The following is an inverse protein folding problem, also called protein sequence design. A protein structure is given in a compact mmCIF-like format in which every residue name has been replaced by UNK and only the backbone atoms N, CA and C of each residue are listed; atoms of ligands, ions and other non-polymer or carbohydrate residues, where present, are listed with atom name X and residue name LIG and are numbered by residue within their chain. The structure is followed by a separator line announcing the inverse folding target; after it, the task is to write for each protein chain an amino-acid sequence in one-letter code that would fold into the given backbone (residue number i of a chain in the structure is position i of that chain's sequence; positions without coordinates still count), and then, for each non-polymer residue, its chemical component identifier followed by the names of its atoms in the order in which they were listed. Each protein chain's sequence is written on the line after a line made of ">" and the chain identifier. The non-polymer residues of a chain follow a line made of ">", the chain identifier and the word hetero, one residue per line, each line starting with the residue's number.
data_IF_035418503371
#
_entry.id   IF_035418503371
#
_cell.length_a   1.000
_cell.length_b   1.000
_cell.length_c   1.000
_cell.angle_alpha   90.00
_cell.angle_beta   90.00
_cell.angle_gamma   90.00
#
_symmetry.space_group_name_H-M   'P 1'
#
loop_
_entity.id
_entity.type
_entity.pdbx_description
1 polymer ?
#
# COMPACT_ATOMS: atom_id res chain seq x y z
N UNK A 1 -46.41 46.76 -35.15
CA UNK A 1 -46.01 45.22 -35.33
C UNK A 1 -44.50 45.15 -34.72
N UNK A 2 -43.60 45.12 -34.03
CA UNK A 2 -42.04 44.09 -34.05
C UNK A 2 -41.32 44.44 -35.39
N UNK A 3 -40.34 45.32 -35.21
CA UNK A 3 -38.85 45.13 -34.08
C UNK A 3 -37.71 44.18 -35.02
N UNK A 4 -36.75 44.69 -35.10
CA UNK A 4 -35.59 45.41 -34.34
C UNK A 4 -34.90 46.15 -35.26
N UNK A 5 -34.28 47.17 -35.39
CA UNK A 5 -33.70 47.99 -33.94
C UNK A 5 -32.14 47.55 -33.90
N UNK A 6 -30.90 48.63 -34.48
CA UNK A 6 -29.91 48.78 -33.88
C UNK A 6 -28.62 48.32 -33.84
N UNK A 7 -27.80 48.88 -35.02
CA UNK A 7 -26.22 48.58 -34.93
C UNK A 7 -25.67 49.21 -33.71
N UNK A 8 -25.12 49.14 -32.98
CA UNK A 8 -23.89 49.15 -32.06
C UNK A 8 -22.56 49.09 -32.58
N UNK A 9 -21.91 50.24 -32.61
CA UNK A 9 -20.66 50.46 -32.90
C UNK A 9 -19.85 50.60 -30.92
N UNK A 10 -18.22 50.23 -31.59
CA UNK A 10 -17.11 50.77 -30.58
C UNK A 10 -17.20 50.04 -29.24
N UNK A 11 -16.39 49.71 -28.91
CA UNK A 11 -15.38 49.27 -27.55
C UNK A 11 -14.33 49.49 -27.76
N UNK A 12 -13.44 50.11 -26.92
CA UNK A 12 -12.30 51.16 -27.20
C UNK A 12 -11.36 50.25 -25.98
N UNK A 13 -10.14 50.77 -26.49
CA UNK A 13 -8.78 50.14 -26.36
C UNK A 13 -8.21 49.92 -24.58
N UNK A 14 -7.93 49.02 -24.37
CA UNK A 14 -7.03 49.04 -23.14
C UNK A 14 -5.36 48.48 -23.69
N UNK A 15 -4.20 49.16 -23.65
CA UNK A 15 -3.15 49.10 -23.14
C UNK A 15 -2.94 49.30 -22.32
N UNK A 16 -2.38 47.87 -21.46
CA UNK A 16 -1.50 48.08 -20.53
C UNK A 16 -0.51 46.79 -20.19
N UNK A 17 0.84 47.15 -20.72
CA UNK A 17 2.00 46.87 -20.13
C UNK A 17 1.90 45.15 -18.85
N UNK A 18 2.77 44.25 -19.92
CA UNK A 18 2.35 43.13 -18.40
C UNK A 18 3.70 42.10 -19.44
N UNK A 19 5.05 42.08 -19.27
CA UNK A 19 6.03 41.26 -19.60
C UNK A 19 6.07 40.09 -19.26
N UNK A 20 5.78 38.52 -20.39
CA UNK A 20 5.87 37.47 -19.94
C UNK A 20 5.82 36.76 -18.83
N UNK A 21 4.92 36.04 -19.72
CA UNK A 21 4.84 34.42 -18.94
C UNK A 21 5.20 33.38 -20.23
N UNK A 22 6.36 32.60 -20.32
CA UNK A 22 6.68 31.45 -21.02
C UNK A 22 5.70 30.39 -20.90
N UNK A 23 4.98 30.00 -21.26
CA UNK A 23 4.19 28.41 -20.98
C UNK A 23 5.21 27.53 -21.56
N UNK A 24 6.15 27.64 -20.80
CA UNK A 24 7.05 26.32 -20.60
C UNK A 24 6.43 24.97 -20.12
N UNK A 25 5.95 24.06 -20.83
CA UNK A 25 5.52 23.02 -20.39
C UNK A 25 6.75 22.22 -19.78
N UNK A 26 6.20 22.33 -18.28
CA UNK A 26 7.41 21.57 -17.25
C UNK A 26 7.47 20.21 -17.73
N UNK A 27 8.46 19.67 -17.61
CA UNK A 27 8.57 17.68 -17.57
C UNK A 27 8.56 17.15 -16.51
N UNK A 28 7.64 16.37 -17.19
CA UNK A 28 6.61 15.24 -16.42
C UNK A 28 7.95 14.57 -15.46
N UNK A 29 7.80 15.30 -14.35
CA UNK A 29 8.79 14.71 -13.31
C UNK A 29 8.11 13.84 -12.46
N UNK A 30 9.02 12.59 -12.44
CA UNK A 30 8.29 11.59 -11.62
C UNK A 30 8.36 12.18 -10.54
N UNK A 31 6.88 11.64 -9.30
CA UNK A 31 5.86 12.99 -8.70
C UNK A 31 6.71 11.67 -7.46
N UNK A 32 7.69 12.06 -6.61
CA UNK A 32 8.32 11.97 -5.53
C UNK A 32 7.36 12.72 -4.09
N UNK A 33 6.46 11.91 -3.62
CA UNK A 33 5.78 12.89 -2.69
C UNK A 33 6.51 12.20 -0.94
N UNK A 34 6.34 13.21 -0.27
CA UNK A 34 7.04 12.92 1.16
C UNK A 34 5.73 13.04 2.36
N UNK A 35 5.17 12.11 2.79
CA UNK A 35 3.96 12.05 3.27
C UNK A 35 4.42 12.78 4.91
N UNK A 36 3.66 13.58 5.07
CA UNK A 36 3.54 14.07 6.45
C UNK A 36 2.57 13.20 7.37
N UNK A 37 1.88 12.23 6.83
CA UNK A 37 1.35 11.68 7.88
C UNK A 37 2.18 9.93 7.93
N UNK A 38 2.11 9.62 9.20
CA UNK A 38 2.68 8.06 10.06
C UNK A 38 2.95 7.10 8.51
N UNK A 39 3.56 6.36 8.27
CA UNK A 39 3.11 4.82 7.50
C UNK A 39 1.85 4.31 8.05
N UNK A 40 1.55 3.34 7.46
CA UNK A 40 0.06 2.71 7.97
C UNK A 40 0.57 1.74 9.19
N UNK A 41 1.51 1.17 8.72
CA UNK A 41 2.11 -0.24 9.74
C UNK A 41 2.28 0.76 11.15
N UNK A 42 2.24 1.76 11.42
CA UNK A 42 2.65 2.23 13.07
C UNK A 42 0.97 2.84 13.30
N UNK A 43 -0.06 2.06 12.66
CA UNK A 43 -1.29 2.29 13.06
C UNK A 43 -1.94 2.07 14.00
N UNK A 44 -1.70 2.58 15.55
CA UNK A 44 -2.40 2.34 16.87
C UNK A 44 -3.92 1.25 17.16
N UNK A 45 -4.63 1.66 15.71
CA UNK A 45 -5.87 1.47 15.81
C UNK A 45 -5.97 -0.37 15.31
N UNK A 46 -4.96 -0.78 14.92
CA UNK A 46 -5.02 -2.25 14.14
C UNK A 46 -4.52 -3.26 15.88
N UNK A 47 -4.02 -2.27 16.80
CA UNK A 47 -3.75 -3.39 18.41
C UNK A 47 -5.15 -4.55 18.74
N UNK A 48 -4.72 -5.61 18.81
CA UNK A 48 -5.68 -6.33 19.60
C UNK A 48 -6.87 -7.16 18.17
N UNK A 49 -6.11 -6.96 16.56
CA UNK A 49 -7.64 -7.42 15.68
C UNK A 49 -5.92 -9.14 15.44
N UNK A 50 -7.26 -9.63 15.68
CA UNK A 50 -7.08 -11.12 14.94
C UNK A 50 -6.39 -11.35 13.31
N UNK A 51 -4.99 -11.40 13.53
CA UNK A 51 -4.38 -11.74 12.76
C UNK A 51 -3.57 -13.55 12.12
N UNK A 52 -4.89 -13.50 10.41
CA UNK A 52 -5.30 -14.61 9.94
C UNK A 52 -3.53 -15.31 10.22
N UNK A 53 -3.30 -17.14 10.67
CA UNK A 53 -3.14 -17.85 11.08
C UNK A 53 -1.58 -18.00 9.81
N UNK A 54 -2.46 -17.42 8.42
CA UNK A 54 -1.43 -18.04 7.54
C UNK A 54 -0.33 -17.11 7.40
N UNK A 55 -0.49 -15.88 7.78
CA UNK A 55 0.69 -14.52 7.59
C UNK A 55 1.59 -15.13 8.45
N UNK A 56 1.48 -15.87 9.41
CA UNK A 56 2.63 -16.77 10.55
C UNK A 56 3.44 -17.48 9.76
N UNK A 57 2.39 -18.78 9.90
CA UNK A 57 3.12 -20.00 9.44
C UNK A 57 3.76 -19.73 7.66
N UNK A 58 3.59 -18.71 6.83
CA UNK A 58 4.47 -18.20 5.88
C UNK A 58 5.41 -17.84 6.11
N UNK A 59 5.76 -16.51 7.20
CA UNK A 59 6.73 -15.90 7.73
C UNK A 59 7.89 -16.89 8.62
N UNK A 60 7.04 -17.85 9.08
CA UNK A 60 8.16 -18.61 10.02
C UNK A 60 8.85 -19.53 9.14
N UNK A 61 8.44 -19.63 7.81
CA UNK A 61 9.40 -20.18 7.11
C UNK A 61 10.63 -19.59 5.87
N UNK A 62 10.01 -18.15 6.35
CA UNK A 62 11.07 -17.77 5.27
C UNK A 62 12.79 -17.17 5.92
N UNK A 63 13.99 -17.54 5.26
CA UNK A 63 14.88 -17.79 5.55
C UNK A 63 15.43 -16.59 6.86
N UNK A 64 15.21 -15.09 6.22
CA UNK A 64 15.11 -13.98 6.88
C UNK A 64 14.65 -13.74 8.11
N UNK A 65 13.68 -14.49 8.49
CA UNK A 65 12.41 -14.42 9.35
C UNK A 65 12.58 -13.90 10.65
N UNK A 66 14.23 -13.74 10.94
CA UNK A 66 14.95 -13.17 12.36
C UNK A 66 15.48 -11.74 12.56
N UNK A 67 15.15 -11.19 11.07
CA UNK A 67 15.89 -9.67 10.81
C UNK A 67 14.34 -8.92 9.84
N UNK A 68 13.42 -9.67 9.92
CA UNK A 68 12.32 -9.49 8.81
C UNK A 68 11.49 -9.32 9.36
N UNK A 69 10.37 -8.71 9.99
CA UNK A 69 8.94 -8.68 10.51
C UNK A 69 7.71 -8.94 9.47
N UNK A 70 6.72 -9.87 9.79
CA UNK A 70 5.93 -10.06 8.60
C UNK A 70 5.37 -8.35 8.60
N UNK A 71 4.52 -8.37 7.65
CA UNK A 71 3.80 -7.39 7.09
C UNK A 71 2.68 -7.94 6.76
N UNK A 72 1.31 -7.67 7.12
CA UNK A 72 -0.32 -8.05 6.96
C UNK A 72 -1.01 -7.35 6.58
N UNK A 73 -1.85 -7.94 5.62
CA UNK A 73 -3.08 -6.59 4.75
C UNK A 73 -4.06 -6.86 6.01
N UNK A 74 -4.33 -6.45 6.94
CA UNK A 74 -5.53 -6.23 8.00
C UNK A 74 -6.70 -5.92 7.76
N UNK A 75 -7.72 -6.84 7.65
CA UNK A 75 -9.02 -6.03 7.28
C UNK A 75 -9.33 -6.89 6.23
N UNK A 76 -8.21 -7.51 4.92
CA UNK A 76 -8.55 -7.99 3.82
C UNK A 76 -9.11 -9.29 3.58
N UNK A 77 -9.51 -9.49 4.63
CA UNK A 77 -10.36 -10.85 4.48
C UNK A 77 -11.94 -10.74 4.54
N UNK A 78 -12.13 -9.32 4.78
CA UNK A 78 -13.14 -8.98 4.86
C UNK A 78 -13.98 -8.31 3.29
N UNK A 79 -13.11 -7.96 2.47
CA UNK A 79 -13.31 -7.83 1.16
C UNK A 79 -14.42 -9.08 0.41
N UNK A 80 -15.60 -8.39 0.42
CA UNK A 80 -16.46 -9.50 -0.41
C UNK A 80 -15.97 -10.65 -1.15
N UNK A 81 -16.00 -11.89 -0.61
CA UNK A 81 -15.85 -12.55 -1.50
C UNK A 81 -14.50 -13.29 -1.58
N UNK A 82 -13.42 -12.28 -0.77
CA UNK A 82 -12.04 -12.64 -1.05
C UNK A 82 -11.84 -14.35 -0.08
N UNK A 83 -10.49 -14.74 -0.73
CA UNK A 83 -10.57 -15.76 0.12
C UNK A 83 -8.85 -15.92 0.54
N UNK A 84 -8.51 -15.67 1.65
CA UNK A 84 -6.79 -15.72 2.10
C UNK A 84 -5.98 -17.08 1.52
N UNK A 85 -5.15 -17.14 0.55
CA UNK A 85 -4.61 -17.87 1.19
C UNK A 85 -2.87 -18.07 0.50
N UNK A 86 -2.36 -19.02 1.23
CA UNK A 86 -0.55 -19.25 0.56
C UNK A 86 -0.27 -18.79 -1.22
N UNK A 87 0.75 -18.40 -1.43
CA UNK A 87 0.95 -17.65 -2.85
C UNK A 87 2.70 -18.20 -2.83
N UNK A 88 2.83 -19.08 -3.52
CA UNK A 88 4.13 -19.24 -4.36
C UNK A 88 5.18 -17.99 -4.55
N UNK A 89 6.07 -17.94 -3.68
CA UNK A 89 7.31 -16.90 -3.34
C UNK A 89 8.50 -17.52 -3.53
N UNK A 90 9.48 -17.52 -4.46
CA UNK A 90 10.88 -17.91 -4.44
C UNK A 90 11.59 -17.28 -3.21
N UNK A 91 12.38 -18.07 -1.89
CA UNK A 91 12.86 -17.21 -1.50
C UNK A 91 12.03 -16.35 -0.27
N UNK A 92 11.36 -16.04 0.00
CA UNK A 92 10.66 -15.39 0.95
C UNK A 92 9.23 -16.28 1.39
N UNK A 93 8.49 -15.44 1.79
CA UNK A 93 6.77 -15.85 2.06
C UNK A 93 5.56 -14.96 1.32
N UNK A 94 4.39 -15.50 1.02
CA UNK A 94 3.30 -14.55 0.14
C UNK A 94 2.39 -14.94 0.37
N UNK A 95 1.65 -14.08 0.83
CA UNK A 95 -0.19 -14.55 1.38
C UNK A 95 -1.02 -13.68 0.16
N UNK A 96 -1.68 -14.27 -0.70
CA UNK A 96 -2.56 -13.76 -1.33
C UNK A 96 -4.19 -13.78 -1.28
N UNK A 97 -4.87 -13.14 -1.56
CA UNK A 97 -6.58 -12.75 -1.42
C UNK A 97 -6.90 -13.37 -3.08
N UNK A 98 -7.96 -14.02 -3.19
CA UNK A 98 -8.06 -14.75 -4.42
C UNK A 98 -9.83 -14.40 -4.19
N UNK A 99 -10.29 -13.29 -5.75
CA UNK A 99 -11.58 -13.13 -6.15
C UNK A 99 -12.59 -13.90 -6.10
N UNK A 100 -13.82 -13.86 -6.85
CA UNK A 100 -14.60 -14.10 -7.44
C UNK A 100 -14.04 -14.57 -9.00
N UNK A 101 -13.77 -15.44 -9.84
CA UNK A 101 -12.92 -15.68 -11.30
C UNK A 101 -11.46 -14.97 -11.06
N UNK A 102 -11.28 -14.35 -10.22
CA UNK A 102 -9.59 -13.66 -9.81
C UNK A 102 -8.45 -14.59 -9.34
N UNK A 103 -8.06 -15.49 -9.25
CA UNK A 103 -6.90 -15.80 -8.13
C UNK A 103 -5.75 -15.21 -8.10
N UNK A 104 -5.17 -14.59 -7.00
CA UNK A 104 -4.68 -13.91 -6.58
C UNK A 104 -4.42 -12.09 -6.98
N UNK A 105 -6.04 -11.74 -6.49
CA UNK A 105 -6.50 -10.77 -7.17
C UNK A 105 -5.65 -9.04 -6.26
N UNK A 106 -5.25 -9.71 -5.02
CA UNK A 106 -4.23 -9.06 -4.17
C UNK A 106 -3.38 -9.68 -3.69
N UNK A 107 -2.30 -9.15 -3.05
CA UNK A 107 -1.67 -9.58 -1.98
C UNK A 107 -0.31 -9.12 -1.01
N UNK A 108 0.53 -9.67 -0.20
CA UNK A 108 1.67 -9.55 -0.20
C UNK A 108 3.00 -10.23 0.23
N UNK A 109 3.84 -10.01 -0.18
CA UNK A 109 5.12 -10.84 -0.04
C UNK A 109 5.99 -10.37 0.47
N UNK A 110 7.12 -11.01 1.64
CA UNK A 110 8.32 -10.50 2.31
C UNK A 110 9.21 -11.19 1.31
N UNK A 111 10.10 -10.98 0.75
CA UNK A 111 10.64 -11.49 -0.74
C UNK A 111 12.02 -11.97 -0.02
N UNK A 112 12.34 -12.45 0.68
CA UNK A 112 13.61 -13.09 1.44
C UNK A 112 14.81 -12.23 1.34
N UNK A 113 15.07 -11.06 0.24
CA UNK A 113 16.00 -10.26 -0.41
C UNK A 113 16.12 -9.28 1.03
N UNK A 114 17.56 -9.10 1.18
CA UNK A 114 18.01 -8.04 1.97
C UNK A 114 18.63 -7.39 1.12
N UNK A 115 18.24 -6.05 1.53
CA UNK A 115 18.58 -4.57 0.60
C UNK A 115 20.03 -4.42 1.63
N UNK A 116 20.74 -4.04 0.86
CA UNK A 116 21.79 -3.31 1.26
C UNK A 116 21.75 -2.01 1.52
N UNK A 117 22.75 -1.57 2.45
CA UNK A 117 22.46 -0.05 2.69
C UNK A 117 22.86 0.96 1.50
N UNK A 118 22.73 0.78 0.51
CA UNK A 118 22.89 1.60 -0.52
C UNK A 118 21.60 1.14 -1.42
N UNK A 119 20.42 0.80 -0.80
CA UNK A 119 19.54 0.14 -1.52
C UNK A 119 19.69 -0.09 -2.96
N UNK A 120 18.75 -0.67 -3.00
CA UNK A 120 17.74 -1.03 -4.69
C UNK A 120 17.01 0.07 -5.03
N UNK A 121 17.47 1.01 -6.21
CA UNK A 121 16.45 1.91 -6.66
C UNK A 121 15.41 1.45 -7.79
N UNK A 122 14.02 1.06 -7.14
CA UNK A 122 13.23 0.67 -8.09
C UNK A 122 13.10 1.97 -9.13
N UNK A 123 12.82 1.52 -10.55
CA UNK A 123 12.05 2.10 -11.49
C UNK A 123 10.93 2.21 -11.62
N UNK A 124 10.33 2.66 -11.07
CA UNK A 124 8.74 2.80 -10.49
C UNK A 124 8.30 4.43 -10.96
N UNK A 125 6.97 4.77 -11.73
CA UNK A 125 6.50 6.31 -11.80
C UNK A 125 6.22 6.93 -10.72
N UNK A 126 5.69 6.13 -9.54
CA UNK A 126 5.35 7.05 -8.50
C UNK A 126 6.45 5.99 -6.85
N UNK A 127 6.57 7.46 -5.92
CA UNK A 127 7.41 7.00 -5.21
C UNK A 127 6.72 7.80 -3.69
N UNK A 128 6.08 7.15 -2.96
CA UNK A 128 6.23 7.79 -1.40
C UNK A 128 7.22 7.68 -0.38
N UNK A 129 7.35 8.83 0.11
CA UNK A 129 8.39 8.28 1.35
C UNK A 129 7.73 8.85 2.78
N UNK A 130 8.61 8.34 3.79
CA UNK A 130 7.96 8.54 4.82
C UNK A 130 9.03 9.20 6.10
N UNK A 131 8.82 10.20 6.25
CA UNK A 131 9.79 11.09 7.19
C UNK A 131 10.35 9.93 8.31
N UNK A 132 10.39 9.04 9.12
CA UNK A 132 10.87 7.95 9.66
C UNK A 132 11.98 7.23 8.71
N UNK A 133 12.09 7.35 7.26
CA UNK A 133 13.11 6.71 6.49
C UNK A 133 12.45 5.52 5.73
N UNK A 134 11.07 4.83 5.95
CA UNK A 134 10.88 4.11 4.77
C UNK A 134 9.86 4.70 3.49
N UNK A 135 9.85 3.64 2.57
CA UNK A 135 9.37 4.52 1.05
C UNK A 135 8.97 3.40 0.52
N UNK A 136 7.83 3.35 -0.52
CA UNK A 136 7.29 3.00 -1.14
C UNK A 136 7.53 3.31 -2.84
N UNK A 137 8.12 2.41 -3.57
CA UNK A 137 7.73 3.06 -5.09
C UNK A 137 6.66 1.82 -6.02
N UNK A 138 5.93 2.43 -6.62
CA UNK A 138 4.88 1.26 -7.33
C UNK A 138 4.92 1.97 -8.82
N UNK A 139 4.05 0.89 -9.39
CA UNK A 139 3.45 1.02 -10.85
C UNK A 139 2.86 0.10 -11.56
N UNK A 140 2.91 0.41 -12.76
CA UNK A 140 2.59 -1.00 -13.33
C UNK A 140 3.15 -2.49 -13.56
N UNK A 141 2.75 -3.56 -12.56
CA UNK A 141 3.38 -4.60 -12.82
C UNK A 141 4.56 -5.17 -13.95
N UNK A 142 5.38 -5.25 -14.54
CA UNK A 142 6.92 -5.31 -15.68
C UNK A 142 6.50 -4.13 -16.26
N UNK A 143 5.64 -2.72 -16.01
CA UNK A 143 5.66 -1.30 -16.60
C UNK A 143 4.79 -1.81 -17.30
N UNK A 144 4.10 -2.81 -17.75
CA UNK A 144 2.86 -3.28 -18.83
C UNK A 144 1.70 -3.11 -18.74
N UNK A 145 1.69 -3.63 -16.90
CA UNK A 145 -0.01 -4.13 -16.49
C UNK A 145 -0.35 -5.38 -16.98
N UNK A 146 -1.73 -5.49 -16.95
CA UNK A 146 -2.25 -4.83 -16.25
C UNK A 146 -2.14 -4.62 -14.70
N UNK A 147 -1.99 -5.36 -13.79
CA UNK A 147 -1.85 -5.43 -12.51
C UNK A 147 -0.94 -4.01 -11.93
N UNK A 148 -0.84 -3.73 -10.51
CA UNK A 148 -0.15 -2.89 -9.59
C UNK A 148 0.82 -3.61 -8.99
N UNK A 149 2.04 -3.21 -8.87
CA UNK A 149 3.31 -3.82 -8.10
C UNK A 149 3.85 -2.14 -7.33
N UNK A 150 4.14 -2.75 -6.17
CA UNK A 150 4.65 -1.73 -5.07
C UNK A 150 6.19 -2.53 -4.37
N UNK A 151 7.16 -1.96 -4.52
CA UNK A 151 7.98 -2.38 -3.56
C UNK A 151 8.35 -1.29 -2.48
N UNK A 152 8.00 -1.86 -1.11
CA UNK A 152 8.00 -1.69 -0.07
C UNK A 152 9.60 -1.63 1.25
N UNK A 153 10.00 -0.70 1.19
CA UNK A 153 11.53 -0.41 2.22
C UNK A 153 10.75 0.26 3.74
N UNK A 154 10.90 -0.58 4.81
CA UNK A 154 10.46 -0.09 6.34
C UNK A 154 11.65 0.37 6.80
N UNK A 155 11.75 1.36 7.43
CA UNK A 155 13.15 1.82 7.65
C UNK A 155 13.27 0.71 9.38
N UNK A 156 14.56 0.83 9.88
CA UNK A 156 15.26 0.00 10.79
C UNK A 156 15.13 -1.34 9.94
N UNK A 157 14.86 -1.71 8.88
CA UNK A 157 14.44 -3.20 8.81
C UNK A 157 15.35 -2.88 7.04
N UNK A 158 16.07 -4.48 6.98
CA UNK A 158 17.03 -4.54 5.53
C UNK A 158 16.06 -5.16 4.65
N UNK A 159 14.64 -4.97 4.85
CA UNK A 159 13.50 -5.63 3.90
C UNK A 159 12.80 -5.20 2.73
N UNK A 160 13.19 -6.12 2.21
CA UNK A 160 11.87 -6.14 0.89
C UNK A 160 10.94 -6.61 0.40
N UNK A 161 9.65 -6.04 0.82
CA UNK A 161 8.21 -6.42 0.62
C UNK A 161 7.76 -6.01 -0.35
N UNK A 162 6.86 -6.80 -1.28
CA UNK A 162 6.54 -7.00 -2.76
C UNK A 162 4.74 -6.70 -2.51
N UNK A 163 3.64 -5.69 -2.57
CA UNK A 163 2.78 -5.79 -2.58
C UNK A 163 1.65 -5.33 -3.72
N UNK A 164 0.80 -6.34 -4.36
CA UNK A 164 0.35 -6.19 -5.52
C UNK A 164 -1.21 -6.03 -5.45
N UNK A 165 -1.58 -5.70 -6.69
CA UNK A 165 -2.87 -5.33 -6.98
C UNK A 165 -3.31 -5.65 -8.56
N UNK A 166 -4.07 -6.51 -8.98
CA UNK A 166 -4.80 -6.67 -10.09
C UNK A 166 -6.20 -5.79 -10.37
N UNK A 167 -6.88 -5.56 -9.14
CA UNK A 167 -7.66 -4.33 -8.76
C UNK A 167 -7.20 -2.83 -9.50
N UNK A 168 -5.84 -2.65 -10.22
CA UNK A 168 -5.57 -1.57 -10.56
C UNK A 168 -4.95 -0.46 -9.26
N UNK A 169 -4.70 0.79 -9.78
CA UNK A 169 -3.99 1.62 -9.02
C UNK A 169 -4.74 1.83 -8.06
N UNK A 170 -5.81 2.44 -7.48
CA UNK A 170 -6.18 2.89 -6.73
C UNK A 170 -6.94 1.93 -5.81
N UNK A 171 -6.74 0.43 -5.74
CA UNK A 171 -7.13 -0.59 -4.93
C UNK A 171 -5.76 -0.94 -4.63
N UNK A 172 -4.33 -0.73 -4.84
CA UNK A 172 -2.97 -0.90 -4.49
C UNK A 172 -2.72 0.33 -3.74
N UNK A 173 -3.30 1.61 -3.62
CA UNK A 173 -3.34 2.58 -3.32
C UNK A 173 -3.55 2.84 -1.31
N UNK A 174 -4.73 1.72 -2.09
CA UNK A 174 -5.47 1.97 -0.44
C UNK A 174 -4.79 0.42 0.39
N UNK A 175 -4.31 -0.52 -0.14
CA UNK A 175 -3.78 -0.89 0.67
C UNK A 175 -2.03 -0.71 1.43
N UNK A 176 -1.34 0.51 0.52
CA UNK A 176 -0.38 1.04 1.05
C UNK A 176 0.23 2.53 1.44
N UNK A 177 -0.86 3.06 1.27
CA UNK A 177 -1.63 4.66 1.96
C UNK A 177 -2.03 5.21 3.03
N UNK A 178 -3.54 4.26 3.19
CA UNK A 178 -4.40 4.89 4.29
C UNK A 178 -4.13 4.12 5.83
N UNK A 179 -4.56 4.85 6.88
CA UNK A 179 -5.23 5.52 6.83
C UNK A 179 -5.41 7.32 7.44
N UNK A 180 -5.71 8.23 7.08
CA UNK A 180 -5.57 9.74 6.96
C UNK A 180 -6.65 9.86 8.35
N UNK A 181 -6.37 10.75 9.00
CA UNK A 181 -7.44 10.69 10.56
C UNK A 181 -8.91 11.37 10.19
N UNK A 182 -9.42 11.56 9.02
CA UNK A 182 -10.44 12.78 8.96
C UNK A 182 -11.24 13.02 8.21
N UNK A 183 -11.65 11.54 7.66
CA UNK A 183 -12.84 10.95 7.31
C UNK A 183 -13.41 9.90 8.27
N UNK A 184 -15.02 9.92 8.23
CA UNK A 184 -15.69 9.61 9.41
C UNK A 184 -16.05 8.17 9.73
N UNK A 185 -16.30 7.80 10.56
CA UNK A 185 -17.06 6.55 11.41
C UNK A 185 -17.73 5.35 10.62
N UNK A 186 -17.20 5.46 9.55
CA UNK A 186 -17.55 3.85 8.47
C UNK A 186 -16.47 3.09 8.55
N UNK A 187 -15.24 2.89 8.92
CA UNK A 187 -13.90 2.10 8.74
C UNK A 187 -13.56 1.03 8.72
N UNK A 188 -14.61 0.15 8.73
CA UNK A 188 -14.88 -1.20 8.66
C UNK A 188 -14.00 -2.13 7.56
N UNK A 189 -14.24 -1.52 6.29
CA UNK A 189 -14.22 -2.11 5.21
C UNK A 189 -12.60 -1.80 4.74
N UNK A 190 -12.04 -1.18 4.90
CA UNK A 190 -10.45 -1.11 3.89
C UNK A 190 -9.49 -1.95 4.37
N UNK A 191 -8.82 -2.78 4.02
CA UNK A 191 -7.39 -3.44 4.46
C UNK A 191 -6.58 -2.30 4.35
N UNK A 192 -5.64 -2.59 5.81
CA UNK A 192 -4.74 -1.90 6.39
C UNK A 192 -3.15 -2.38 6.12
N UNK A 193 -2.30 -2.01 5.53
CA UNK A 193 -1.05 -2.57 6.02
C UNK A 193 -0.47 -2.44 7.40
N UNK A 194 -0.05 -3.58 7.91
CA UNK A 194 0.56 -3.27 9.93
C UNK A 194 1.70 -4.01 9.56
N UNK A 195 2.78 -4.08 10.14
CA UNK A 195 3.53 -4.50 11.02
C UNK A 195 3.06 -5.49 11.89
N UNK A 196 3.79 -6.24 11.98
CA UNK A 196 3.51 -7.36 13.62
C UNK A 196 4.65 -7.56 13.85
N UNK A 197 4.81 -6.88 15.11
CA UNK A 197 5.82 -6.81 16.15
C UNK A 197 6.44 -8.32 16.82
N UNK A 198 8.02 -8.50 16.31
CA UNK A 198 8.14 -9.88 16.73
C UNK A 198 7.30 -10.35 18.27
N UNK A 199 7.51 -9.59 19.09
CA UNK A 199 6.62 -9.35 20.54
C UNK A 199 6.07 -9.64 20.24
N UNK A 200 4.86 -9.64 19.48
CA UNK A 200 3.08 -9.36 19.12
C UNK A 200 3.02 -10.95 18.83
N UNK A 201 3.67 -11.41 17.59
CA UNK A 201 4.00 -12.78 17.12
C UNK A 201 4.13 -13.77 18.58
N UNK A 202 5.15 -13.57 19.37
CA UNK A 202 5.33 -13.98 20.78
C UNK A 202 4.02 -14.62 21.43
N UNK A 203 3.08 -12.90 21.89
CA UNK A 203 2.00 -13.39 22.31
C UNK A 203 0.81 -14.15 21.82
N UNK A 204 0.77 -13.91 20.50
CA UNK A 204 -0.60 -14.98 20.05
C UNK A 204 0.44 -16.30 19.53
N UNK A 205 1.36 -16.25 19.39
CA UNK A 205 1.83 -18.30 19.90
C UNK A 205 1.67 -18.49 21.04
N UNK A 206 1.62 -18.11 22.15
CA UNK A 206 1.37 -18.40 23.58
C UNK A 206 0.03 -18.84 23.71
N UNK A 207 -1.42 -17.91 23.22
CA UNK A 207 -2.32 -17.76 23.20
C UNK A 207 -2.62 -19.32 22.40
N UNK A 208 -2.79 -19.65 21.37
CA UNK A 208 -2.97 -20.64 20.54
C UNK A 208 -2.29 -22.00 21.36
N UNK A 209 -1.26 -21.97 21.77
CA UNK A 209 -0.50 -22.58 22.76
C UNK A 209 -1.86 -23.04 24.08
N UNK A 210 -1.69 -22.22 24.38
CA UNK A 210 -3.07 -22.27 25.77
C UNK A 210 -4.45 -22.85 25.49
N UNK A 211 -5.15 -22.22 24.25
CA UNK A 211 -5.86 -22.59 23.96
C UNK A 211 -6.24 -24.11 23.22
N UNK A 212 -4.93 -24.67 22.80
CA UNK A 212 -4.91 -26.44 22.74
C UNK A 212 -5.12 -27.03 23.58
N UNK A 213 -3.97 -26.28 25.18
CA UNK A 213 -3.94 -27.10 25.67
C UNK A 213 -4.97 -27.21 26.90
N UNK A 214 -6.20 -26.29 26.55
CA UNK A 214 -7.44 -26.61 26.94
C UNK A 214 -8.99 -27.50 26.54
N UNK A 215 -8.01 -27.56 24.65
CA UNK A 215 -9.17 -28.71 24.59
C UNK A 215 -8.47 -30.38 24.14
N UNK A 216 -7.22 -30.06 24.84
CA UNK A 216 -7.09 -31.80 25.16
C UNK A 216 -7.61 -32.36 26.49
N UNK A 217 -7.57 -31.46 27.26
CA UNK A 217 -8.20 -32.20 28.50
C UNK A 217 -9.83 -32.43 28.29
N UNK A 218 -9.85 -32.86 27.91
CA UNK A 218 -11.73 -33.92 27.79
C UNK A 218 -11.63 -35.13 28.01
#
# INVERSE_FOLDING_TARGET
>A
MMIPKIIAVLVAWIACLGTGVAIGQEVDTTTGSTSESPPPWENPSATGKSVPAIYISEWKKAENRDRCQPLILLGAEREPGARTRRAEFAGGWAVAYDLPGERSAFGIAGTGLDLDRNGSTFNFPNTITWAEGSSVSYGLEGGTGPGYLAYLKVSGQSCLYNIWSKRGKVHLEHLIIEPSPSQSSDRDEVPVLQILSIEAINILVQDVSLSFHCISKK
#
